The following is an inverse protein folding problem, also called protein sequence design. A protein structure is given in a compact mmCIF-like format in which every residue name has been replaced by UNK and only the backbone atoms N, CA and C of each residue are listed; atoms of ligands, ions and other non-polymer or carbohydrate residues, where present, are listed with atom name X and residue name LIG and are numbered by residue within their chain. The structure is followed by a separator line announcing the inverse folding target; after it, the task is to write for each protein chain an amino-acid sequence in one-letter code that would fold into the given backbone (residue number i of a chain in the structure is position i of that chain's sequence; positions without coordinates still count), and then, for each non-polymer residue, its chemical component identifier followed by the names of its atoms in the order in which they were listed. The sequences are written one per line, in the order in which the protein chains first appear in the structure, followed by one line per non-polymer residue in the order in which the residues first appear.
data_IF_332611231706
#
_entry.id   IF_332611231706
#
_cell.length_a   1.000
_cell.length_b   1.000
_cell.length_c   1.000
_cell.angle_alpha   90.00
_cell.angle_beta   90.00
_cell.angle_gamma   90.00
#
_symmetry.space_group_name_H-M   'P 1'
#
loop_
_entity.id
_entity.type
_entity.pdbx_description
1 polymer ?
#
# COMPACT_ATOMS: atom_id res chain seq x y z
N UNK A 1 13.09 7.52 17.01
CA UNK A 1 12.57 6.54 16.84
C UNK A 1 13.51 5.94 15.97
N UNK A 2 14.44 4.90 16.14
CA UNK A 2 15.20 4.27 14.78
C UNK A 2 14.24 3.77 13.95
N UNK A 3 14.53 3.75 12.67
CA UNK A 3 13.52 3.10 11.50
C UNK A 3 13.99 2.30 10.88
N UNK A 4 15.13 2.20 11.29
CA UNK A 4 16.01 0.65 10.36
C UNK A 4 16.71 -0.10 12.01
N UNK A 5 17.43 -0.96 12.06
CA UNK A 5 17.71 -1.68 12.98
C UNK A 5 18.76 -1.85 13.52
N UNK A 6 19.47 -1.20 12.31
CA UNK A 6 21.06 -0.79 12.27
C UNK A 6 21.64 -0.28 10.60
N UNK A 7 22.24 0.27 10.62
CA UNK A 7 23.33 1.09 9.68
C UNK A 7 23.25 0.14 8.00
N UNK A 8 23.50 -0.88 8.52
CA UNK A 8 24.00 -1.92 6.99
C UNK A 8 22.64 -2.65 7.05
N UNK A 9 21.74 -2.37 7.76
CA UNK A 9 20.46 -3.37 6.99
C UNK A 9 19.32 -1.81 6.50
N UNK A 10 19.87 -1.01 7.06
CA UNK A 10 19.57 -0.04 6.01
C UNK A 10 19.88 0.48 4.70
N UNK A 11 21.16 0.32 4.69
CA UNK A 11 21.54 -0.55 3.39
C UNK A 11 21.38 -1.38 2.44
N UNK A 12 21.65 -2.39 3.06
CA UNK A 12 20.98 -3.43 2.01
C UNK A 12 19.56 -3.20 1.25
N UNK A 13 18.14 -2.53 2.67
CA UNK A 13 17.41 -2.34 2.32
C UNK A 13 17.29 -1.01 0.91
N UNK A 14 17.79 -0.30 0.86
CA UNK A 14 18.09 0.65 -0.13
C UNK A 14 18.41 0.65 -1.61
N UNK A 15 19.91 -0.51 -1.43
CA UNK A 15 20.20 -1.22 -2.73
C UNK A 15 19.58 -2.02 -2.97
N UNK A 16 18.57 -2.87 -2.32
CA UNK A 16 17.46 -3.65 -2.73
C UNK A 16 16.39 -3.55 -3.40
N UNK A 17 15.92 -1.85 -3.04
CA UNK A 17 14.87 -1.06 -3.32
C UNK A 17 15.53 -0.42 -4.65
N UNK A 18 16.36 0.36 -5.10
CA UNK A 18 17.39 0.73 -6.35
C UNK A 18 17.91 -0.72 -7.24
N UNK A 19 17.78 -1.99 -6.69
CA UNK A 19 17.56 -2.64 -7.81
C UNK A 19 15.98 -3.75 -8.18
N UNK A 20 15.13 -3.19 -7.47
CA UNK A 20 13.47 -3.24 -7.61
C UNK A 20 13.59 -2.31 -8.77
N UNK A 21 13.68 -1.30 -8.69
CA UNK A 21 13.20 0.13 -9.48
C UNK A 21 14.20 -0.51 -10.70
N UNK A 22 15.37 -0.71 -10.67
CA UNK A 22 16.01 -1.45 -12.53
C UNK A 22 14.88 -2.49 -12.98
N UNK A 23 14.27 -3.10 -11.98
CA UNK A 23 13.32 -4.01 -13.01
C UNK A 23 12.37 -3.85 -12.95
N UNK A 24 11.53 -2.43 -12.73
CA UNK A 24 10.42 -2.13 -13.58
C UNK A 24 10.57 -1.79 -15.25
N UNK A 25 9.99 -2.43 -15.78
CA UNK A 25 9.82 -2.32 -17.26
C UNK A 25 8.88 -1.06 -17.85
N UNK A 26 9.40 0.51 -16.97
CA UNK A 26 9.27 1.15 -17.27
C UNK A 26 9.95 2.45 -17.05
N UNK A 27 10.38 3.89 -17.48
CA UNK A 27 11.05 5.28 -17.17
C UNK A 27 10.09 4.94 -15.96
N UNK A 28 10.95 6.21 -15.26
CA UNK A 28 10.44 6.17 -14.01
C UNK A 28 11.47 7.60 -13.48
N UNK A 29 11.66 8.64 -12.80
CA UNK A 29 11.65 9.33 -12.02
C UNK A 29 11.29 9.67 -10.24
N UNK A 30 12.72 9.89 -9.58
CA UNK A 30 12.22 9.77 -8.11
C UNK A 30 12.47 11.39 -7.79
N UNK A 31 11.16 11.48 -7.08
CA UNK A 31 11.13 13.04 -6.27
C UNK A 31 10.75 12.91 -4.99
N UNK A 32 11.71 14.02 -4.24
CA UNK A 32 11.51 14.12 -3.29
C UNK A 32 10.19 15.54 -2.99
N UNK A 33 9.43 15.23 -2.05
CA UNK A 33 8.42 16.37 -1.41
C UNK A 33 8.76 16.48 -0.15
N UNK A 34 9.10 18.02 0.44
CA UNK A 34 9.33 18.62 1.63
C UNK A 34 7.53 18.51 2.35
N UNK A 35 7.60 17.48 3.20
CA UNK A 35 6.11 18.17 4.02
C UNK A 35 6.39 18.66 5.32
N UNK A 36 5.15 19.04 6.27
CA UNK A 36 5.76 19.28 7.77
C UNK A 36 5.94 17.73 8.42
N UNK A 37 6.21 16.66 7.97
CA UNK A 37 6.74 15.83 8.72
C UNK A 37 7.86 15.32 7.87
N UNK A 38 7.80 15.84 7.36
CA UNK A 38 9.78 15.50 6.45
C UNK A 38 9.78 15.38 5.32
N UNK A 39 10.90 14.68 4.66
CA UNK A 39 10.64 14.58 3.11
C UNK A 39 10.20 13.22 2.65
N UNK A 40 9.15 12.98 1.49
CA UNK A 40 8.12 12.33 1.54
C UNK A 40 8.56 11.73 -0.26
N UNK A 41 9.56 10.19 -0.14
CA UNK A 41 9.99 10.18 -1.22
C UNK A 41 8.70 9.64 -1.85
N UNK A 42 8.67 9.89 -3.54
CA UNK A 42 7.55 9.54 -4.50
C UNK A 42 7.79 8.60 -6.20
N UNK A 43 7.94 7.73 -6.49
CA UNK A 43 8.68 7.28 -7.87
C UNK A 43 7.45 7.92 -8.53
N UNK A 44 8.00 8.26 -9.47
CA UNK A 44 6.59 9.06 -10.83
C UNK A 44 7.11 8.41 -12.23
N UNK A 45 6.15 8.08 -12.84
CA UNK A 45 5.71 7.19 -13.78
C UNK A 45 4.81 7.47 -14.77
N UNK A 46 4.77 7.73 -16.04
CA UNK A 46 3.97 7.78 -17.41
C UNK A 46 3.73 9.56 -17.31
N UNK A 47 2.94 9.83 -18.44
CA UNK A 47 2.74 10.95 -18.77
C UNK A 47 2.03 12.07 -17.77
N UNK A 48 2.60 13.12 -17.47
CA UNK A 48 2.52 14.08 -16.83
C UNK A 48 0.72 14.76 -17.15
N UNK A 49 0.41 14.84 -18.31
CA UNK A 49 -0.80 15.16 -19.37
C UNK A 49 -1.87 14.12 -18.77
N UNK A 50 -1.45 13.03 -18.26
CA UNK A 50 -2.44 12.30 -17.88
C UNK A 50 -3.24 12.34 -16.62
N UNK A 51 -4.52 11.64 -16.27
CA UNK A 51 -4.97 11.54 -15.10
C UNK A 51 -3.79 11.66 -13.74
N UNK A 52 -3.75 12.22 -12.90
CA UNK A 52 -2.66 11.56 -11.74
C UNK A 52 -3.49 10.64 -10.90
N UNK A 53 -2.47 9.11 -10.69
CA UNK A 53 -3.17 8.36 -9.66
C UNK A 53 -1.91 8.50 -8.51
N UNK A 54 -2.78 8.32 -7.55
CA UNK A 54 -1.17 8.27 -6.23
C UNK A 54 -1.83 6.48 -5.92
N UNK A 55 -0.45 6.12 -5.13
CA UNK A 55 -0.48 4.81 -5.33
C UNK A 55 0.29 4.61 -3.54
N UNK A 56 -0.40 4.05 -3.06
CA UNK A 56 0.25 3.43 -1.47
C UNK A 56 0.30 2.23 -0.98
N UNK A 57 1.45 2.32 -0.77
CA UNK A 57 1.63 0.41 -0.40
C UNK A 57 1.36 -0.02 1.01
N UNK A 58 1.42 -0.85 1.39
CA UNK A 58 0.95 -1.78 2.90
C UNK A 58 2.13 -1.46 3.65
N UNK A 59 1.46 -1.96 4.73
CA UNK A 59 2.26 -1.73 6.01
C UNK A 59 3.38 -2.61 6.17
N UNK A 60 4.97 -2.04 6.07
CA UNK A 60 5.81 -2.71 6.29
C UNK A 60 6.65 -3.36 5.13
N UNK A 61 6.18 -2.41 3.95
CA UNK A 61 6.25 -2.43 2.36
C UNK A 61 6.84 -1.14 1.96
N UNK A 62 6.90 -1.14 0.56
CA UNK A 62 7.62 0.21 0.10
C UNK A 62 7.27 0.16 -1.25
N UNK A 63 7.05 1.08 -2.16
CA UNK A 63 6.69 1.21 -3.21
C UNK A 63 7.56 0.91 -4.51
N UNK A 64 8.50 0.60 -4.28
CA UNK A 64 9.61 -0.10 -5.33
C UNK A 64 9.02 -1.56 -5.64
N UNK A 65 8.44 -2.04 -3.87
CA UNK A 65 8.53 -3.64 -3.93
C UNK A 65 6.68 -3.58 -4.38
N UNK A 66 5.80 -2.92 -3.82
CA UNK A 66 4.75 -2.82 -4.19
C UNK A 66 4.14 -3.08 -5.54
N UNK A 67 4.92 -1.94 -6.12
CA UNK A 67 4.16 -1.64 -7.35
C UNK A 67 4.64 -2.56 -8.69
N UNK A 68 5.58 -3.21 -8.17
CA UNK A 68 6.97 -4.32 -9.25
C UNK A 68 6.36 -4.62 -11.04
N UNK A 69 4.78 -5.22 -10.42
CA UNK A 69 4.31 -5.83 -11.78
C UNK A 69 3.37 -5.43 -12.07
N UNK A 70 2.60 -3.78 -11.34
CA UNK A 70 1.81 -2.78 -12.10
C UNK A 70 1.90 -1.91 -12.74
N UNK A 71 2.94 -1.42 -12.19
CA UNK A 71 3.52 -0.18 -12.36
C UNK A 71 3.40 0.33 -14.09
N UNK A 72 3.93 -0.47 -14.72
CA UNK A 72 3.89 -0.64 -16.06
C UNK A 72 2.78 -0.29 -17.04
N UNK A 73 1.93 -1.08 -16.72
CA UNK A 73 0.26 -0.85 -17.32
C UNK A 73 -0.25 0.33 -16.53
N UNK A 74 -0.19 0.94 -15.61
CA UNK A 74 -0.71 1.81 -15.03
C UNK A 74 0.02 3.34 -15.45
N UNK A 75 0.78 3.22 -15.81
CA UNK A 75 1.84 4.48 -16.10
C UNK A 75 1.56 4.54 -17.71
N UNK A 76 0.79 3.50 -18.82
CA UNK A 76 0.27 4.21 -19.66
C UNK A 76 -1.62 4.65 -19.92
N UNK A 77 -1.73 4.83 -18.48
CA UNK A 77 -2.99 5.33 -18.66
C UNK A 77 -3.14 6.39 -17.55
N UNK A 78 -2.29 6.87 -16.83
CA UNK A 78 -1.92 7.42 -15.45
C UNK A 78 -0.77 7.99 -15.36
N UNK A 79 -0.80 9.61 -14.83
CA UNK A 79 0.75 9.68 -14.39
C UNK A 79 0.82 9.09 -13.16
N UNK A 80 1.44 8.41 -13.17
CA UNK A 80 1.63 7.30 -11.40
C UNK A 80 2.43 7.92 -10.15
N UNK A 81 1.98 8.13 -9.45
CA UNK A 81 2.61 8.62 -8.28
C UNK A 81 2.69 7.59 -7.09
N UNK A 82 3.99 6.89 -6.84
CA UNK A 82 4.02 5.69 -5.66
C UNK A 82 4.70 6.48 -4.73
N UNK A 83 3.93 6.21 -3.51
CA UNK A 83 4.15 7.25 -2.52
C UNK A 83 4.59 6.18 -1.15
N UNK A 84 6.50 6.55 -1.01
CA UNK A 84 6.57 5.93 0.26
C UNK A 84 6.16 6.43 1.35
N UNK A 85 5.38 5.64 2.25
CA UNK A 85 4.55 5.90 3.69
C UNK A 85 5.80 6.75 4.67
N UNK A 86 5.58 8.04 5.21
CA UNK A 86 6.52 8.30 5.74
C UNK A 86 6.83 7.65 7.38
N UNK A 87 8.03 7.84 7.40
CA UNK A 87 8.15 6.86 8.99
C UNK A 87 8.56 5.11 8.10
N UNK A 88 8.20 4.85 6.79
CA UNK A 88 7.65 3.64 6.14
C UNK A 88 9.68 2.74 5.85
N UNK A 89 9.59 1.73 5.24
CA UNK A 89 10.78 1.08 5.13
C UNK A 89 11.38 1.53 3.48
N UNK A 90 10.43 2.88 2.84
CA UNK A 90 11.09 3.25 1.75
C UNK A 90 12.20 3.99 2.20
N UNK A 91 11.58 5.23 1.00
CA UNK A 91 12.87 6.11 1.10
C UNK A 91 12.50 7.45 1.80
N UNK A 92 11.16 8.26 2.14
CA UNK A 92 10.93 8.97 2.93
C UNK A 92 11.99 9.08 3.71
N UNK A 93 11.90 10.32 4.65
CA UNK A 93 12.88 10.46 5.48
C UNK A 93 11.97 11.74 6.90
N UNK A 94 11.51 10.60 7.91
CA UNK A 94 10.23 11.34 8.98
C UNK A 94 11.21 12.45 9.78
N UNK A 95 10.92 13.39 10.11
CA UNK A 95 11.37 14.59 11.27
C UNK A 95 10.88 14.34 12.67
N UNK A 96 11.18 15.14 13.05
CA UNK A 96 10.84 15.35 14.72
C UNK A 96 9.19 15.40 14.77
N UNK A 97 8.60 16.30 14.13
CA UNK A 97 7.04 16.55 14.37
C UNK A 97 6.01 14.62 13.55
N UNK A 98 6.59 14.28 12.81
CA UNK A 98 5.97 13.33 12.28
C UNK A 98 5.89 12.30 13.65
N UNK A 99 6.90 11.92 14.47
CA UNK A 99 6.55 11.31 15.92
C UNK A 99 6.20 11.93 17.36
N UNK A 100 5.70 13.06 16.82
CA UNK A 100 4.82 14.24 17.85
C UNK A 100 3.66 14.13 17.57
N UNK A 101 3.01 14.88 16.30
CA UNK A 101 1.68 14.83 16.15
C UNK A 101 1.14 14.54 14.55
N UNK A 102 1.27 13.55 14.01
CA UNK A 102 1.52 13.41 12.51
C UNK A 102 -0.19 13.17 12.15
N UNK A 103 -0.60 13.64 11.12
CA UNK A 103 -1.79 13.52 10.52
C UNK A 103 -1.96 13.23 9.17
N UNK A 104 -2.37 12.42 9.02
CA UNK A 104 -2.40 11.64 7.61
C UNK A 104 -2.81 12.35 7.09
N UNK A 105 -4.10 13.03 7.02
CA UNK A 105 -4.81 14.13 5.85
C UNK A 105 -3.73 15.17 5.26
N UNK A 106 -3.02 16.05 6.44
CA UNK A 106 -2.38 17.01 5.98
C UNK A 106 -1.14 16.53 5.19
N UNK A 107 -0.15 15.50 5.64
CA UNK A 107 0.43 14.90 4.92
C UNK A 107 0.35 14.78 3.49
N UNK A 108 -1.16 14.07 3.00
CA UNK A 108 -1.60 13.74 1.67
C UNK A 108 -1.90 15.18 1.02
N UNK A 109 -2.38 16.05 1.78
CA UNK A 109 -2.28 17.22 1.45
C UNK A 109 -1.23 17.89 1.13
N UNK A 110 -0.33 18.06 1.53
CA UNK A 110 0.69 18.31 1.57
C UNK A 110 1.57 18.08 0.11
N UNK A 111 1.67 16.54 0.47
CA UNK A 111 1.95 15.57 -1.06
C UNK A 111 1.61 16.47 -2.58
N UNK A 112 0.20 16.44 -2.38
CA UNK A 112 -0.78 16.76 -3.91
C UNK A 112 -0.74 18.18 -3.95
N UNK A 113 -0.17 18.99 -2.73
CA UNK A 113 -0.03 20.86 -3.05
C UNK A 113 1.51 20.68 -3.64
N UNK A 114 2.72 19.99 -3.00
CA UNK A 114 4.12 20.32 -3.88
C UNK A 114 4.03 19.73 -5.59
N UNK A 115 2.99 18.88 -5.79
CA UNK A 115 2.93 18.20 -6.88
C UNK A 115 1.83 18.64 -7.59
N UNK A 116 1.50 19.91 -7.57
CA UNK A 116 0.67 21.46 -8.11
C UNK A 116 -0.61 20.50 -8.52
N UNK A 117 -1.02 19.55 -8.13
CA UNK A 117 -1.82 18.12 -8.23
C UNK A 117 -3.66 18.45 -6.96
N UNK A 118 -4.61 19.09 -8.45
CA UNK A 118 -6.04 19.42 -7.31
C UNK A 118 -6.98 18.42 -7.25
N UNK A 119 -7.13 17.49 -8.05
CA UNK A 119 -7.22 16.20 -7.70
C UNK A 119 -6.94 15.21 -8.42
N UNK A 120 -7.03 14.11 -7.46
CA UNK A 120 -6.78 12.85 -8.35
C UNK A 120 -7.32 11.42 -8.27
N UNK A 121 -6.74 10.21 -8.36
CA UNK A 121 -7.02 8.96 -8.35
C UNK A 121 -6.17 8.62 -7.41
N UNK A 122 -6.88 7.88 -6.65
CA UNK A 122 -6.01 6.89 -5.32
C UNK A 122 -5.83 5.43 -5.94
N UNK A 123 -5.10 4.57 -5.54
CA UNK A 123 -5.10 3.12 -5.54
C UNK A 123 -4.65 2.70 -4.31
N UNK A 124 -4.07 2.05 -3.56
CA UNK A 124 -3.86 1.42 -2.18
C UNK A 124 -4.51 -0.03 -1.87
N UNK A 125 -3.13 -1.18 -1.52
CA UNK A 125 -3.16 -2.39 -0.53
C UNK A 125 -2.89 -1.92 0.89
N UNK A 126 -4.03 -2.85 1.11
CA UNK A 126 -3.90 -3.34 2.50
C UNK A 126 -4.14 -1.73 3.20
N UNK A 127 -2.96 -1.29 3.65
CA UNK A 127 -2.94 -0.38 4.71
C UNK A 127 -2.93 1.32 3.72
N UNK A 128 -2.39 0.90 2.71
CA UNK A 128 -2.82 1.73 1.56
C UNK A 128 -3.69 2.33 1.39
N UNK A 129 -5.01 1.14 1.08
CA UNK A 129 -6.52 0.83 0.81
C UNK A 129 -7.34 1.43 1.95
N UNK A 130 -6.88 1.27 3.34
CA UNK A 130 -7.46 2.83 4.24
C UNK A 130 -6.61 3.70 3.97
N UNK A 131 -5.77 4.51 3.48
CA UNK A 131 -5.02 5.48 3.60
C UNK A 131 -6.25 6.45 2.46
N UNK A 132 -6.59 5.21 1.44
CA UNK A 132 -6.99 5.95 0.40
C UNK A 132 -8.57 6.19 0.62
N UNK A 133 -9.83 5.36 1.09
CA UNK A 133 -10.68 5.78 1.53
C UNK A 133 -11.05 6.76 2.84
N UNK A 134 -9.75 6.59 3.39
CA UNK A 134 -10.07 7.15 4.91
C UNK A 134 -9.47 9.13 4.37
N UNK A 135 -8.64 8.97 3.10
CA UNK A 135 -8.91 10.32 2.62
C UNK A 135 -9.68 10.96 1.92
N UNK A 136 -10.24 9.86 1.06
CA UNK A 136 -11.89 10.64 0.75
C UNK A 136 -12.85 11.08 1.38
N UNK A 137 -12.65 10.02 2.62
CA UNK A 137 -14.37 10.59 3.40
C UNK A 137 -13.70 11.98 4.36
N UNK A 138 -12.27 12.68 4.22
CA UNK A 138 -12.13 13.90 4.42
C UNK A 138 -11.95 14.59 4.00
N UNK A 139 -11.62 14.35 2.66
CA UNK A 139 -11.60 15.13 1.51
C UNK A 139 -12.08 14.56 -0.04
N UNK A 140 -13.38 14.86 -0.22
CA UNK A 140 -14.14 14.14 -1.16
C UNK A 140 -14.00 14.46 -2.70
N UNK A 141 -13.59 15.89 -2.45
CA UNK A 141 -13.55 17.05 -3.38
C UNK A 141 -11.78 16.54 -4.14
N UNK A 142 -10.89 16.33 -3.59
CA UNK A 142 -9.46 16.00 -3.82
C UNK A 142 -9.87 14.97 -4.82
N UNK A 143 -10.51 13.92 -4.62
CA UNK A 143 -10.91 12.39 -5.23
C UNK A 143 -11.33 12.05 -6.07
N UNK A 144 -11.05 11.72 -6.92
CA UNK A 144 -12.38 11.15 -8.48
C UNK A 144 -12.72 9.81 -8.31
N UNK A 145 -11.90 9.00 -8.24
CA UNK A 145 -12.43 7.55 -7.54
C UNK A 145 -10.95 6.59 -6.81
N UNK A 146 -11.46 5.77 -6.35
CA UNK A 146 -9.99 4.88 -5.24
C UNK A 146 -10.65 3.47 -5.86
N UNK A 147 -9.58 2.71 -6.00
CA UNK A 147 -9.09 1.27 -5.68
C UNK A 147 -8.69 0.74 -4.48
N UNK A 148 -8.98 -0.18 -3.74
CA UNK A 148 -9.05 -0.80 -2.86
C UNK A 148 -8.75 -1.76 -2.60
N UNK A 149 -7.29 -2.30 -2.38
CA UNK A 149 -6.80 -3.68 -3.01
C UNK A 149 -6.68 -4.71 -1.25
N UNK A 150 -6.59 -5.39 -1.16
CA UNK A 150 -6.37 -6.75 -0.12
C UNK A 150 -7.31 -5.84 1.05
N UNK A 151 -7.93 -5.64 1.36
CA UNK A 151 -8.73 -5.63 2.53
C UNK A 151 -10.29 -5.19 2.35
N UNK A 152 -11.13 -4.75 3.33
CA UNK A 152 -12.19 -4.13 3.64
C UNK A 152 -12.22 -3.09 4.59
N UNK A 153 -13.09 -2.63 4.49
CA UNK A 153 -13.43 -1.28 5.66
C UNK A 153 -13.66 -1.97 7.35
N UNK A 154 -12.60 -1.94 8.09
CA UNK A 154 -12.28 -2.78 9.56
C UNK A 154 -13.72 -1.98 10.11
N UNK A 155 -14.29 -2.67 10.96
CA UNK A 155 -15.41 -2.53 12.49
C UNK A 155 -14.81 -2.62 13.83
N UNK A 156 -13.43 -2.93 14.01
CA UNK A 156 -12.77 -2.63 14.90
C UNK A 156 -11.17 -3.06 15.10
N UNK A 157 -10.34 -2.13 15.88
CA UNK A 157 -8.97 -2.01 15.84
C UNK A 157 -8.53 -3.23 16.39
N UNK A 158 -9.49 -3.66 17.31
CA UNK A 158 -8.85 -4.90 18.34
C UNK A 158 -8.80 -6.04 16.97
N UNK A 159 -10.07 -6.37 16.35
CA UNK A 159 -9.88 -7.40 15.30
C UNK A 159 -8.87 -7.20 13.93
N UNK A 160 -8.59 -5.67 13.64
CA UNK A 160 -7.47 -5.40 12.36
C UNK A 160 -6.01 -6.01 13.35
N UNK A 161 -5.79 -5.36 14.47
CA UNK A 161 -4.33 -5.93 15.53
C UNK A 161 -3.94 -7.51 15.62
N UNK A 162 -5.55 -8.15 16.42
CA UNK A 162 -5.30 -9.61 16.64
C UNK A 162 -4.84 -10.31 15.48
N UNK A 163 -5.35 -10.14 14.34
CA UNK A 163 -5.25 -10.37 12.74
C UNK A 163 -3.73 -10.51 12.86
N UNK A 164 -3.74 -8.96 12.42
CA UNK A 164 -1.83 -8.64 11.86
C UNK A 164 -1.06 -9.67 12.62
N UNK A 165 -0.90 -9.58 14.49
CA UNK A 165 -0.28 -10.72 14.79
C UNK A 165 -0.10 -12.03 14.84
N UNK A 166 -1.43 -12.58 14.36
CA UNK A 166 -1.65 -13.76 14.13
C UNK A 166 -0.83 -13.85 12.65
N UNK A 167 -0.84 -13.28 11.58
CA UNK A 167 -0.56 -13.70 10.62
C UNK A 167 0.94 -13.26 10.20
N UNK A 168 1.84 -12.33 11.09
CA UNK A 168 2.64 -12.04 10.92
C UNK A 168 3.85 -12.39 12.39
N UNK A 169 3.62 -12.50 13.46
CA UNK A 169 4.41 -12.41 14.24
C UNK A 169 5.16 -13.75 14.90
N UNK A 170 4.85 -14.89 14.43
CA UNK A 170 5.64 -16.01 14.60
C UNK A 170 6.97 -16.04 13.39
N UNK A 171 6.69 -15.56 12.53
CA UNK A 171 7.95 -15.39 11.33
C UNK A 171 8.57 -14.07 11.46
N UNK A 172 8.30 -13.02 12.30
CA UNK A 172 8.73 -11.89 12.05
C UNK A 172 9.86 -12.19 13.16
N UNK A 173 9.63 -12.81 14.46
CA UNK A 173 10.12 -13.05 15.35
C UNK A 173 11.40 -13.78 14.85
N UNK A 174 11.72 -14.34 14.12
CA UNK A 174 12.68 -15.45 13.39
C UNK A 174 13.04 -14.99 11.79
N UNK A 175 13.10 -13.84 11.37
CA UNK A 175 13.25 -13.47 10.40
C UNK A 175 14.90 -14.16 9.46
N UNK A 176 14.33 -15.22 8.96
CA UNK A 176 14.91 -16.15 8.04
C UNK A 176 14.46 -16.02 6.27
N UNK A 177 15.00 -16.34 5.38
CA UNK A 177 14.79 -16.68 4.44
C UNK A 177 13.59 -17.41 3.94
N UNK A 178 13.88 -18.77 4.70
CA UNK A 178 12.72 -19.95 5.04
C UNK A 178 11.88 -19.28 5.73
N UNK A 179 11.51 -18.23 6.60
CA UNK A 179 10.73 -17.83 6.99
C UNK A 179 9.51 -16.68 6.56
N UNK A 180 10.52 -15.90 5.83
CA UNK A 180 9.98 -15.33 4.50
C UNK A 180 9.03 -15.78 3.50
N UNK A 181 9.28 -17.15 3.15
CA UNK A 181 9.15 -17.64 2.02
C UNK A 181 7.72 -18.40 2.56
N UNK A 182 7.91 -18.86 4.22
CA UNK A 182 6.65 -19.34 4.65
C UNK A 182 5.52 -18.21 5.17
N UNK A 183 5.88 -17.22 5.24
CA UNK A 183 5.32 -16.10 5.75
C UNK A 183 4.68 -15.58 4.15
N UNK A 184 5.38 -15.38 3.02
CA UNK A 184 4.88 -15.35 1.66
C UNK A 184 2.93 -16.59 1.40
N UNK A 185 3.62 -17.69 1.54
CA UNK A 185 2.37 -19.01 1.20
C UNK A 185 1.59 -18.56 2.18
N UNK A 186 1.62 -18.33 3.54
CA UNK A 186 0.61 -17.46 4.47
C UNK A 186 -0.33 -16.83 4.12
N UNK A 187 0.20 -15.43 3.56
CA UNK A 187 -0.76 -14.49 2.93
C UNK A 187 -1.33 -14.71 1.33
N UNK A 188 -0.53 -15.23 0.58
CA UNK A 188 -0.85 -15.86 -0.16
C UNK A 188 -2.05 -16.81 -1.06
N UNK A 189 -2.49 -16.70 -1.79
CA UNK A 189 -3.25 -17.83 -2.76
C UNK A 189 -2.62 -18.82 -3.81
N UNK A 190 -3.17 -19.38 -3.97
CA UNK A 190 -1.88 -20.69 -5.34
C UNK A 190 -0.93 -20.21 -6.30
N UNK A 191 -1.49 -19.05 -6.56
CA UNK A 191 -0.18 -17.97 -7.50
C UNK A 191 0.72 -17.95 -6.91
N UNK A 192 1.55 -17.96 -5.26
CA UNK A 192 2.40 -17.43 -4.41
C UNK A 192 3.23 -17.78 -4.86
N UNK A 193 4.04 -18.78 -6.29
CA UNK A 193 5.24 -19.00 -6.95
C UNK A 193 5.21 -18.14 -7.98
N UNK A 194 4.44 -17.33 -8.35
CA UNK A 194 4.52 -16.00 -9.23
C UNK A 194 6.09 -15.09 -8.50
N UNK A 195 5.35 -14.84 -6.94
CA UNK A 195 6.66 -13.88 -6.42
C UNK A 195 8.03 -14.84 -5.76
N UNK A 196 7.75 -15.92 -5.53
CA UNK A 196 8.67 -16.82 -4.92
C UNK A 196 9.49 -17.30 -6.08
N UNK A 197 9.53 -17.27 -7.08
CA UNK A 197 10.29 -17.41 -8.42
C UNK A 197 11.47 -15.75 -8.52
N UNK A 198 10.74 -14.74 -8.28
CA UNK A 198 11.41 -13.59 -8.18
C UNK A 198 12.66 -13.76 -6.76
N UNK A 199 13.68 -13.89 -7.21
CA UNK A 199 15.01 -13.94 -6.48
C UNK A 199 14.97 -11.89 -5.85
N UNK A 200 14.98 -11.24 -6.53
CA UNK A 200 15.17 -9.55 -6.48
C UNK A 200 13.81 -9.33 -5.48
N UNK A 201 13.18 -9.73 -5.58
CA UNK A 201 11.93 -9.06 -4.33
C UNK A 201 11.85 -9.68 -3.25
N UNK A 202 11.94 -11.64 -3.29
CA UNK A 202 12.35 -12.57 -1.96
C UNK A 202 13.43 -11.80 -1.21
N UNK A 203 14.36 -11.60 -2.10
CA UNK A 203 15.30 -11.43 -1.14
C UNK A 203 15.43 -9.59 -0.63
N UNK A 204 14.60 -8.60 -1.13
CA UNK A 204 14.17 -7.41 -0.55
C UNK A 204 13.12 -7.69 0.70
N UNK A 205 12.12 -8.15 0.54
CA UNK A 205 11.36 -8.35 1.24
C UNK A 205 11.60 -9.23 3.02
N UNK A 206 12.45 -9.98 2.19
CA UNK A 206 14.02 -10.67 3.91
C UNK A 206 14.54 -9.46 4.41
N UNK A 207 15.12 -8.53 3.72
CA UNK A 207 15.64 -7.58 4.21
C UNK A 207 14.75 -6.74 5.45
N UNK A 208 13.59 -6.39 4.99
CA UNK A 208 12.36 -5.74 5.07
C UNK A 208 11.41 -6.01 6.42
N UNK A 209 11.76 -7.37 6.35
CA UNK A 209 11.35 -8.54 7.85
C UNK A 209 12.85 -8.51 8.48
N UNK A 210 13.65 -8.59 8.62
CA UNK A 210 14.87 -8.65 9.12
C UNK A 210 15.72 -7.59 9.93
N UNK A 211 15.57 -6.69 8.74
CA UNK A 211 16.06 -4.87 9.39
C UNK A 211 15.32 -3.65 9.46
N UNK A 212 13.97 -3.85 8.99
CA UNK A 212 12.81 -2.58 9.57
C UNK A 212 12.77 -2.86 10.92
N UNK A 213 12.22 -1.59 11.59
CA UNK A 213 11.76 -1.22 12.39
C UNK A 213 10.19 -0.72 12.62
N UNK A 214 9.89 -1.98 12.57
CA UNK A 214 7.92 -1.87 12.14
C UNK A 214 6.97 -0.81 13.45
N UNK A 215 7.81 -0.28 14.48
CA UNK A 215 7.60 0.58 15.23
C UNK A 215 7.37 2.27 14.81
N UNK A 216 8.08 2.07 13.93
CA UNK A 216 8.67 3.74 13.11
C UNK A 216 7.48 4.09 12.36
N UNK A 217 6.19 2.99 12.38
CA UNK A 217 5.42 3.20 11.65
C UNK A 217 3.71 3.29 12.52
N UNK A 218 3.74 3.23 13.85
CA UNK A 218 3.06 3.30 14.92
C UNK A 218 2.07 4.71 15.10
N UNK A 219 2.66 5.62 13.89
CA UNK A 219 2.02 6.90 13.81
C UNK A 219 0.96 6.91 13.21
N UNK A 220 0.89 5.84 12.17
CA UNK A 220 -0.08 5.77 11.58
C UNK A 220 -1.61 4.84 11.66
N UNK A 221 -2.26 5.48 12.59
CA UNK A 221 -3.28 5.11 13.36
C UNK A 221 -4.13 4.41 11.88
N UNK A 222 -5.03 3.38 12.51
CA UNK A 222 -6.02 3.58 11.79
C UNK A 222 -7.13 3.89 12.73
N UNK A 223 -8.43 4.62 12.00
CA UNK A 223 -9.39 5.46 12.53
C UNK A 223 -10.76 3.66 12.14
N UNK A 224 -11.54 3.71 13.06
CA UNK A 224 -12.45 2.90 12.57
C UNK A 224 -14.13 4.28 12.65
N UNK A 225 -14.76 3.91 11.40
CA UNK A 225 -15.49 5.19 11.11
C UNK A 225 -17.20 4.03 11.13
N UNK A 226 -18.03 5.42 11.60
CA UNK A 226 -19.43 4.47 11.51
C UNK A 226 -20.22 4.36 9.91
N UNK A 227 -21.34 3.47 9.94
CA UNK A 227 -21.48 3.12 8.29
C UNK A 227 -22.23 4.64 7.75
N UNK A 228 -22.45 5.50 8.63
CA UNK A 228 -23.31 6.78 8.15
C UNK A 228 -21.93 7.57 7.61
N UNK A 229 -21.03 7.44 7.76
CA UNK A 229 -19.69 8.41 7.27
C UNK A 229 -19.22 7.19 5.72
N UNK A 230 -19.56 6.27 5.54
CA UNK A 230 -19.59 6.16 4.31
C UNK A 230 -19.96 5.95 3.09
N UNK A 231 -21.18 6.40 3.27
CA UNK A 231 -21.80 6.94 1.90
C UNK A 231 -20.84 8.00 0.78
N UNK A 232 -20.50 8.43 1.66
CA UNK A 232 -19.38 9.17 0.61
C UNK A 232 -18.69 8.21 -0.21
N UNK A 233 -18.06 7.61 -0.04
CA UNK A 233 -17.70 6.10 -0.63
C UNK A 233 -18.61 5.72 -2.49
N UNK A 234 -19.93 5.27 -1.89
CA UNK A 234 -20.51 5.44 -2.91
C UNK A 234 -20.17 5.85 -4.13
N UNK A 235 -20.16 4.64 -5.21
CA UNK A 235 -20.02 5.62 -6.92
C UNK A 235 -18.32 5.83 -7.01
N UNK A 236 -17.85 6.26 -5.76
CA UNK A 236 -16.46 6.54 -6.41
C UNK A 236 -15.15 5.69 -5.53
N UNK A 237 -15.60 4.40 -5.15
CA UNK A 237 -14.72 3.52 -4.64
C UNK A 237 -14.99 1.96 -4.97
N UNK A 238 -13.63 0.59 -5.43
CA UNK A 238 -14.02 -0.19 -5.92
C UNK A 238 -12.99 -0.82 -4.97
N UNK A 239 -13.28 -1.68 -4.19
CA UNK A 239 -12.74 -2.83 -3.50
C UNK A 239 -12.69 -4.20 -4.25
N UNK A 240 -11.25 -4.88 -4.52
CA UNK A 240 -10.83 -5.99 -4.40
C UNK A 240 -10.07 -6.52 -3.85
N UNK A 241 -10.44 -8.00 -3.54
CA UNK A 241 -10.29 -8.23 -2.08
C UNK A 241 -9.92 -10.34 -2.58
N UNK A 242 -8.99 -10.60 -1.84
CA UNK A 242 -8.55 -11.72 -2.82
C UNK A 242 -9.55 -13.18 -1.96
N UNK A 243 -9.47 -13.97 -2.78
CA UNK A 243 -9.91 -15.41 -2.19
C UNK A 243 -9.79 -15.83 -1.12
N UNK A 244 -8.62 -15.68 -0.95
CA UNK A 244 -7.58 -16.59 0.15
C UNK A 244 -7.07 -15.49 0.87
N UNK A 245 -7.49 -14.37 1.38
CA UNK A 245 -7.40 -13.15 2.22
C UNK A 245 -7.04 -13.37 3.32
N UNK A 246 -6.45 -13.92 3.61
CA UNK A 246 -6.54 -14.34 5.60
C UNK A 246 -6.47 -13.20 6.61
N UNK A 247 -6.28 -11.92 6.23
CA UNK A 247 -5.59 -10.91 6.96
C UNK A 247 -7.43 -9.90 6.93
N UNK A 248 -7.83 -10.33 5.62
CA UNK A 248 -8.92 -9.65 6.07
C UNK A 248 -10.07 -10.43 6.60
N UNK A 249 -11.46 -10.23 7.29
CA UNK A 249 -12.17 -11.04 7.46
C UNK A 249 -13.40 -10.85 6.35
N UNK A 250 -13.17 -12.16 5.44
CA UNK A 250 -14.18 -12.34 4.73
C UNK A 250 -15.41 -12.35 4.66
N UNK A 251 -16.08 -12.60 5.80
CA UNK A 251 -17.39 -12.43 5.28
C UNK A 251 -18.08 -10.62 5.82
N UNK A 252 -17.29 -10.52 7.21
CA UNK A 252 -17.15 -9.28 7.95
C UNK A 252 -16.98 -8.37 7.09
N UNK A 253 -16.28 -8.22 6.42
CA UNK A 253 -15.94 -7.38 5.71
C UNK A 253 -16.70 -7.12 4.26
N UNK A 254 -17.28 -8.00 3.64
CA UNK A 254 -18.04 -8.10 2.32
C UNK A 254 -19.58 -8.06 2.60
N UNK A 255 -19.89 -8.37 3.99
CA UNK A 255 -21.10 -7.90 4.61
C UNK A 255 -21.25 -5.92 4.70
N UNK A 256 -20.24 -5.64 5.55
CA UNK A 256 -20.25 -4.23 5.83
C UNK A 256 -20.08 -3.55 4.60
N UNK A 257 -19.31 -3.97 3.82
CA UNK A 257 -19.51 -3.70 1.90
C UNK A 257 -20.93 -3.34 1.62
N UNK A 258 -21.60 -4.89 1.13
CA UNK A 258 -23.21 -5.02 0.98
C UNK A 258 -23.59 -3.74 1.97
N UNK A 259 -24.19 -4.16 2.64
CA UNK A 259 -24.86 -3.08 3.43
C UNK A 259 -24.46 -1.80 3.53
N UNK A 260 -23.71 -1.22 3.07
CA UNK A 260 -23.24 0.24 2.62
C UNK A 260 -23.37 0.80 1.38
N UNK A 261 -23.94 -0.52 0.38
CA UNK A 261 -23.65 -0.65 -1.13
C UNK A 261 -22.36 -0.08 -1.92
N UNK A 262 -21.53 -0.08 -0.88
CA UNK A 262 -20.01 -0.37 -1.47
C UNK A 262 -19.81 -1.20 -3.13
N UNK A 263 -18.98 -0.54 -3.94
CA UNK A 263 -18.32 -1.75 -4.74
C UNK A 263 -17.53 -2.46 -4.47
N UNK A 264 -17.26 -4.12 -4.79
CA UNK A 264 -16.54 -4.96 -4.25
C UNK A 264 -16.30 -6.09 -5.05
N UNK A 265 -15.18 -6.38 -5.84
CA UNK A 265 -15.06 -8.18 -6.38
C UNK A 265 -14.38 -8.93 -5.80
N UNK A 266 -14.80 -10.11 -5.52
CA UNK A 266 -13.67 -11.09 -5.19
C UNK A 266 -12.83 -11.40 -6.46
N UNK A 267 -11.81 -11.35 -6.35
CA UNK A 267 -10.34 -11.50 -6.58
C UNK A 267 -10.49 -13.16 -6.78
N UNK A 268 -10.50 -14.67 -7.85
CA UNK A 268 -10.55 -15.53 -7.46
C UNK A 268 -8.84 -16.01 -7.62
N UNK A 269 -8.49 -17.01 -6.66
CA UNK A 269 -6.85 -17.73 -6.49
C UNK A 269 -5.94 -16.70 -6.29
N UNK A 270 -6.25 -15.99 -5.60
CA UNK A 270 -5.55 -14.85 -4.78
C UNK A 270 -5.57 -14.56 -3.31
N UNK A 271 -4.64 -14.46 -2.42
CA UNK A 271 -4.78 -14.22 -1.27
C UNK A 271 -4.55 -12.71 -0.71
N UNK A 272 -3.88 -11.75 0.13
CA UNK A 272 -3.27 -11.10 0.59
C UNK A 272 -2.31 -9.80 -0.21
N UNK A 273 -1.58 -10.75 -0.90
CA UNK A 273 -0.68 -10.20 -2.18
C UNK A 273 -1.39 -10.21 -3.75
N UNK A 274 -2.67 -9.94 -3.58
CA UNK A 274 -3.47 -9.67 -4.66
C UNK A 274 -2.82 -8.91 -5.97
N UNK A 275 -1.97 -7.68 -5.72
CA UNK A 275 -1.60 -7.38 -6.91
C UNK A 275 -0.81 -7.83 -8.02
N UNK A 276 0.19 -8.56 -7.05
CA UNK A 276 1.22 -9.54 -6.99
C UNK A 276 1.24 -10.70 -7.98
N UNK A 277 -0.05 -11.39 -7.05
CA UNK A 277 -0.45 -12.81 -7.39
C UNK A 277 -1.24 -12.79 -8.91
N UNK A 278 -1.95 -11.69 -9.22
CA UNK A 278 -2.98 -11.49 -10.18
C UNK A 278 -2.59 -10.29 -10.83
N UNK A 279 -1.82 -9.42 -11.25
CA UNK A 279 -1.60 -8.54 -11.18
C UNK A 279 -1.98 -7.97 -12.83
N UNK A 280 -1.93 -8.78 -13.78
CA UNK A 280 -2.57 -8.69 -14.97
C UNK A 280 -4.61 -8.43 -15.11
N UNK A 281 -5.08 -8.92 -14.08
CA UNK A 281 -6.29 -8.71 -13.57
C UNK A 281 -6.78 -7.62 -12.96
N UNK A 282 -5.66 -7.70 -12.20
CA UNK A 282 -5.86 -6.11 -11.06
C UNK A 282 -5.99 -4.99 -11.72
N UNK A 283 -4.48 -5.19 -12.41
CA UNK A 283 -4.19 -3.94 -13.27
C UNK A 283 -5.44 -3.43 -14.75
N UNK A 284 -6.10 -4.52 -14.91
CA UNK A 284 -7.24 -4.49 -15.83
C UNK A 284 -8.12 -3.52 -15.00
N UNK A 285 -8.75 -4.02 -13.63
CA UNK A 285 -9.87 -3.68 -12.88
C UNK A 285 -9.64 -2.40 -12.22
N UNK A 286 -8.34 -1.49 -12.23
CA UNK A 286 -7.98 -0.93 -11.84
C UNK A 286 -8.14 0.28 -12.74
N UNK A 287 -7.34 0.28 -14.22
CA UNK A 287 -7.44 0.84 -15.34
C UNK A 287 -9.51 1.07 -15.66
N UNK A 288 -9.96 -0.13 -15.95
CA UNK A 288 -11.23 0.32 -15.96
C UNK A 288 -12.03 1.04 -15.07
N UNK A 289 -12.00 0.78 -13.84
CA UNK A 289 -12.61 1.49 -12.78
C UNK A 289 -12.63 2.89 -12.76
N UNK A 290 -10.85 3.50 -12.89
CA UNK A 290 -10.45 4.62 -12.66
C UNK A 290 -10.72 6.02 -14.32
N UNK A 291 -11.05 4.66 -15.19
CA UNK A 291 -11.26 5.53 -16.64
C UNK A 291 -12.75 6.17 -16.68
#
# INVERSE_FOLDING_TARGET
MKRYKNTSGRQLIYDSYNTLLKSWKTDFEEKDIETSYGQTHIIVAGDPQRPPLLLFHGTADNSAMMWVYNIKELSKQFYVLAVDAIGGSGKSEPNADYYKQFNQIIWIDEILAGLGIQQTNICGVSYGAYLSYFYTLKRPSRVHKIVCLAGGIPSSQFEVMSRMLAAFLPEALFPTEKNCRKLLKKLSGPYYSRLEVNEILMKHWYYLLKYFNNRSMMQHKIQIHKDSELTILNGKVMFLIGQYDRLSNHSKAIKRLQDNKINYKIIKDAGHAINHEQSDIINKEIIEFLS
#
